data_IF_819989397386
#
_entry.id   IF_819989397386
#
_cell.length_a   1.000
_cell.length_b   1.000
_cell.length_c   1.000
_cell.angle_alpha   90.00
_cell.angle_beta   90.00
_cell.angle_gamma   90.00
#
_symmetry.space_group_name_H-M   'P 1'
#
loop_
_entity.id
_entity.type
_entity.pdbx_description
1 polymer ?
#
# COMPACT_ATOMS: atom_id res chain seq x y z
N UNK A 1 17.53 -24.11 -28.57
CA UNK A 1 18.16 -23.86 -27.31
C UNK A 1 18.80 -22.46 -27.86
N UNK A 2 17.80 -21.48 -27.16
CA UNK A 2 18.56 -19.87 -27.16
C UNK A 2 17.75 -19.77 -26.34
N UNK A 3 18.38 -19.16 -24.86
CA UNK A 3 17.86 -18.99 -24.04
C UNK A 3 17.99 -17.21 -23.83
N UNK A 4 16.63 -16.66 -23.95
CA UNK A 4 16.77 -15.24 -23.52
C UNK A 4 17.25 -14.87 -22.59
N UNK A 5 17.87 -13.70 -22.17
CA UNK A 5 18.79 -13.36 -21.70
C UNK A 5 18.09 -13.26 -19.90
N UNK A 6 18.69 -13.57 -18.84
CA UNK A 6 18.40 -13.32 -17.86
C UNK A 6 18.45 -11.77 -17.46
N UNK A 7 17.35 -11.33 -17.36
CA UNK A 7 17.46 -9.73 -17.04
C UNK A 7 18.24 -9.82 -16.01
N UNK A 8 18.91 -9.24 -15.34
CA UNK A 8 19.11 -8.96 -14.25
C UNK A 8 17.67 -8.23 -12.95
N UNK A 9 17.14 -8.62 -12.14
CA UNK A 9 16.16 -7.44 -11.28
C UNK A 9 16.21 -6.56 -11.37
N UNK A 10 14.89 -5.28 -11.72
CA UNK A 10 15.01 -4.24 -11.82
C UNK A 10 15.27 -3.87 -10.71
N UNK A 11 16.26 -3.80 -10.03
CA UNK A 11 15.84 -2.52 -8.80
C UNK A 11 14.65 -2.09 -7.71
N UNK A 12 13.63 -2.70 -7.03
CA UNK A 12 12.33 -1.54 -6.95
C UNK A 12 12.91 -0.02 -6.70
N UNK A 13 12.07 0.42 -7.19
CA UNK A 13 12.30 2.35 -6.78
C UNK A 13 10.80 2.65 -6.90
N UNK A 14 11.05 3.69 -6.31
CA UNK A 14 9.80 4.64 -5.51
C UNK A 14 10.17 5.92 -7.08
N UNK A 15 9.41 6.38 -7.71
CA UNK A 15 9.81 7.63 -8.71
C UNK A 15 9.61 8.73 -8.49
N UNK A 16 8.14 8.63 -6.86
CA UNK A 16 7.66 10.28 -6.63
C UNK A 16 7.11 9.37 -4.84
N UNK A 17 7.43 10.78 -4.11
CA UNK A 17 6.88 10.37 -2.57
C UNK A 17 5.71 10.33 -2.75
N UNK A 18 4.81 9.65 -1.70
CA UNK A 18 3.41 8.94 -1.23
C UNK A 18 2.77 10.57 -1.11
N UNK A 19 1.55 10.52 -1.93
CA UNK A 19 0.76 11.30 -2.07
C UNK A 19 -0.65 10.29 -1.24
N UNK A 20 -1.13 10.87 -0.04
CA UNK A 20 -2.68 11.00 0.76
C UNK A 20 -3.80 11.03 -0.70
N UNK A 21 -4.35 10.35 -0.71
CA UNK A 21 -5.55 10.25 -1.75
C UNK A 21 -7.03 11.29 -1.14
N UNK A 22 -6.87 12.04 0.08
CA UNK A 22 -7.09 12.75 0.66
C UNK A 22 -6.65 13.87 1.43
N UNK A 23 -7.36 14.89 1.03
CA UNK A 23 -6.90 16.12 1.29
C UNK A 23 -6.55 16.50 3.40
N UNK A 24 -5.95 17.05 3.97
CA UNK A 24 -5.47 17.04 5.52
C UNK A 24 -7.61 17.39 5.76
N UNK A 25 -7.68 18.85 5.12
CA UNK A 25 -8.88 19.48 5.35
C UNK A 25 -9.58 18.23 5.58
N UNK A 26 -10.01 17.86 3.96
CA UNK A 26 -11.45 16.80 3.88
C UNK A 26 -10.91 15.52 5.12
N UNK A 27 -10.39 15.33 5.29
CA UNK A 27 -9.97 14.22 6.21
C UNK A 27 -10.54 14.65 7.62
N UNK A 28 -9.86 15.71 7.94
CA UNK A 28 -10.44 16.63 9.34
C UNK A 28 -12.14 16.34 9.24
N UNK A 29 -12.60 17.25 7.98
CA UNK A 29 -14.36 17.41 7.83
C UNK A 29 -15.20 16.14 8.14
N UNK A 30 -14.52 14.91 7.46
CA UNK A 30 -14.77 13.37 7.26
C UNK A 30 -14.56 13.04 9.38
N UNK A 31 -13.69 13.05 9.75
CA UNK A 31 -13.47 13.11 10.90
C UNK A 31 -14.53 13.42 12.02
N UNK A 32 -14.92 15.15 11.91
CA UNK A 32 -15.86 15.47 12.26
C UNK A 32 -17.06 15.17 12.29
N UNK A 33 -17.75 14.67 11.06
CA UNK A 33 -19.07 14.09 10.49
C UNK A 33 -18.86 12.59 11.15
N UNK A 34 -18.05 11.79 11.18
CA UNK A 34 -17.77 10.38 11.92
C UNK A 34 -18.25 10.65 13.51
N UNK A 35 -17.61 11.62 14.10
CA UNK A 35 -17.60 12.09 15.84
C UNK A 35 -19.31 12.34 15.91
N UNK A 36 -20.27 12.96 14.81
CA UNK A 36 -21.50 13.45 15.05
C UNK A 36 -22.37 12.40 14.54
N UNK A 37 -21.97 11.45 13.94
CA UNK A 37 -23.22 10.33 13.67
C UNK A 37 -22.71 9.33 15.01
N UNK A 38 -21.58 8.90 15.55
CA UNK A 38 -20.92 8.58 17.12
C UNK A 38 -22.23 9.24 17.76
N UNK A 39 -22.01 10.16 18.01
CA UNK A 39 -22.96 11.49 18.91
C UNK A 39 -24.34 10.90 19.02
N UNK A 40 -24.79 11.25 17.68
CA UNK A 40 -25.95 10.78 17.71
C UNK A 40 -26.88 9.57 17.91
N UNK A 41 -25.88 8.21 17.97
CA UNK A 41 -26.15 6.99 18.43
C UNK A 41 -26.06 6.19 17.26
N UNK A 42 -26.18 6.86 15.80
CA UNK A 42 -25.94 5.99 14.79
C UNK A 42 -25.11 4.57 14.58
N UNK A 43 -23.99 5.11 15.37
CA UNK A 43 -22.60 3.61 15.62
C UNK A 43 -21.89 3.96 16.52
N UNK A 44 -21.24 3.12 17.40
CA UNK A 44 -20.30 3.47 18.24
C UNK A 44 -18.80 3.35 17.90
N UNK A 45 -18.73 2.74 16.67
CA UNK A 45 -17.19 2.94 16.17
C UNK A 45 -16.79 3.02 14.97
N UNK A 46 -16.17 3.55 14.24
CA UNK A 46 -15.86 3.93 12.62
C UNK A 46 -14.78 3.82 12.48
N UNK A 47 -14.25 2.74 11.67
CA UNK A 47 -12.68 2.22 10.96
C UNK A 47 -12.92 3.72 9.37
N UNK A 48 -11.71 4.44 9.98
CA UNK A 48 -12.26 5.41 8.76
C UNK A 48 -10.06 5.52 8.46
N UNK A 49 -10.35 4.63 7.09
CA UNK A 49 -9.10 4.93 6.45
C UNK A 49 -8.80 5.44 4.88
N UNK A 50 -7.62 6.14 4.80
CA UNK A 50 -7.06 6.83 3.98
C UNK A 50 -6.12 5.90 2.53
N UNK A 51 -5.81 6.24 1.49
CA UNK A 51 -5.05 5.48 0.73
C UNK A 51 -3.74 6.20 0.44
N UNK A 52 -2.77 6.09 0.83
CA UNK A 52 -1.71 6.56 -0.03
C UNK A 52 -0.98 5.85 -0.88
N UNK A 53 -0.32 6.57 -1.73
CA UNK A 53 -0.04 6.33 -3.31
C UNK A 53 1.29 6.93 -3.78
N UNK A 54 2.04 6.16 -4.19
CA UNK A 54 3.16 6.93 -5.13
C UNK A 54 3.38 5.98 -6.57
N UNK A 55 3.97 6.58 -7.29
CA UNK A 55 4.66 5.99 -8.75
C UNK A 55 5.68 4.56 -8.31
N UNK A 56 5.99 3.70 -9.26
CA UNK A 56 7.10 2.81 -8.72
C UNK A 56 7.75 1.97 -10.35
N UNK A 57 8.84 1.59 -10.01
CA UNK A 57 9.44 1.05 -11.08
C UNK A 57 10.22 0.11 -10.40
N UNK A 58 10.37 -1.24 -11.03
CA UNK A 58 10.89 -2.29 -10.86
C UNK A 58 10.51 -4.15 -10.17
N UNK A 59 11.22 -4.49 -10.06
CA UNK A 59 10.45 -5.60 -9.22
C UNK A 59 10.01 -5.61 -8.54
N UNK A 60 8.41 -5.85 -8.39
CA UNK A 60 7.65 -5.73 -6.71
C UNK A 60 8.12 -7.37 -5.87
N UNK A 61 9.25 -8.14 -6.46
CA UNK A 61 9.18 -9.28 -5.46
C UNK A 61 10.70 -8.59 -4.61
N UNK A 62 11.36 -7.81 -5.30
CA UNK A 62 12.22 -7.21 -4.71
C UNK A 62 11.86 -6.20 -3.63
N UNK A 63 11.08 -5.52 -3.97
CA UNK A 63 10.30 -4.49 -2.84
C UNK A 63 9.95 -5.17 -2.07
N UNK A 64 8.82 -6.59 -1.80
CA UNK A 64 8.57 -7.26 -0.93
C UNK A 64 9.79 -7.92 0.24
N UNK A 65 11.00 -8.71 -0.98
CA UNK A 65 11.77 -9.00 0.07
C UNK A 65 12.55 -7.39 1.18
N UNK A 66 12.10 -6.47 0.56
CA UNK A 66 13.04 -5.35 1.98
C UNK A 66 11.77 -5.10 2.57
N UNK A 67 10.48 -5.45 2.16
CA UNK A 67 9.80 -4.91 3.02
C UNK A 67 9.73 -6.12 4.33
N UNK A 68 9.51 -6.98 4.09
CA UNK A 68 9.78 -8.21 4.65
C UNK A 68 10.62 -8.38 6.06
N UNK A 69 12.12 -7.60 5.13
CA UNK A 69 13.46 -7.38 6.42
C UNK A 69 12.98 -6.16 7.54
N UNK A 70 12.12 -5.20 6.63
CA UNK A 70 12.42 -4.37 7.72
C UNK A 70 11.33 -4.59 8.45
N UNK A 71 10.43 -5.16 8.23
CA UNK A 71 8.88 -5.65 9.06
C UNK A 71 8.42 -6.96 9.10
N UNK A 72 8.92 -7.72 10.12
CA UNK A 72 8.63 -9.35 9.82
C UNK A 72 7.24 -9.76 10.99
N UNK A 73 6.86 -9.65 10.03
CA UNK A 73 5.07 -10.11 10.25
C UNK A 73 4.98 -11.55 10.13
N UNK A 74 3.51 -12.21 11.08
CA UNK A 74 3.96 -13.11 11.15
C UNK A 74 2.87 -14.06 9.90
N UNK A 75 1.70 -13.18 9.55
CA UNK A 75 1.12 -13.60 8.52
C UNK A 75 1.58 -12.21 6.78
N UNK A 76 2.70 -11.93 6.92
CA UNK A 76 3.47 -11.23 5.70
C UNK A 76 2.91 -12.34 4.42
N UNK A 77 2.82 -12.04 3.16
CA UNK A 77 2.48 -12.49 1.95
C UNK A 77 2.85 -11.79 1.01
N UNK A 78 3.38 -12.27 -0.17
CA UNK A 78 3.23 -12.32 -1.64
C UNK A 78 2.40 -12.68 -2.70
N UNK A 79 1.65 -11.77 -3.47
CA UNK A 79 0.96 -12.47 -4.87
C UNK A 79 1.59 -12.16 -5.99
N UNK A 80 1.80 -12.31 -6.76
CA UNK A 80 1.83 -11.80 -8.09
C UNK A 80 0.48 -11.75 -8.76
N UNK A 81 0.20 -11.33 -9.84
CA UNK A 81 -0.73 -10.85 -10.62
C UNK A 81 -0.59 -11.11 -11.78
N UNK A 82 -1.71 -10.88 -12.84
CA UNK A 82 -1.19 -10.68 -14.23
C UNK A 82 -1.00 -9.53 -14.58
N UNK A 83 0.48 -9.94 -15.68
CA UNK A 83 1.39 -8.27 -15.69
C UNK A 83 2.10 -7.89 -15.32
N UNK A 84 2.67 -6.95 -14.41
CA UNK A 84 3.26 -5.97 -13.91
C UNK A 84 2.90 -6.35 -12.50
N UNK A 85 1.76 -6.45 -11.62
CA UNK A 85 0.63 -5.99 -10.79
C UNK A 85 1.37 -7.19 -10.05
N UNK A 86 1.54 -7.10 -8.41
CA UNK A 86 1.57 -7.80 -7.21
C UNK A 86 0.79 -6.93 -5.90
N UNK A 87 0.38 -8.21 -4.91
CA UNK A 87 0.17 -7.55 -3.45
C UNK A 87 1.16 -8.36 -2.98
N UNK A 88 1.68 -7.19 -2.15
CA UNK A 88 2.83 -7.19 -0.91
C UNK A 88 1.75 -7.33 0.36
N UNK A 89 1.59 -8.33 0.78
CA UNK A 89 1.34 -7.95 2.25
C UNK A 89 2.16 -8.17 3.68
N UNK A 90 2.10 -7.38 4.90
CA UNK A 90 2.85 -7.37 6.03
C UNK A 90 1.98 -7.14 7.32
N UNK A 91 0.76 -8.07 6.85
CA UNK A 91 -0.25 -8.17 8.50
C UNK A 91 0.25 -9.22 9.69
#
# INVERSE_FOLDING_TARGET
FTGSISQAPSHFRLSQTFQASISADDYRQAFERIQAYIQAGDCYQVNFAQRFQAQCAGDPWAAYCALRAACPTPFSGYLGLSGADAILSLS
#
